data_IF_950380940418
#
_entry.id   IF_950380940418
#
_cell.length_a   1.000
_cell.length_b   1.000
_cell.length_c   1.000
_cell.angle_alpha   90.00
_cell.angle_beta   90.00
_cell.angle_gamma   90.00
#
_symmetry.space_group_name_H-M   'P 1'
#
loop_
_entity.id
_entity.type
_entity.pdbx_description
1 polymer ?
#
# COMPACT_ATOMS: atom_id res chain seq x y z
N UNK A 1 2.14 1.00 -29.83
CA UNK A 1 1.91 0.12 -28.49
C UNK A 1 1.04 -1.51 -29.17
N UNK A 2 1.44 -2.39 -28.91
CA UNK A 2 0.77 -3.69 -29.35
C UNK A 2 -0.34 -4.49 -28.71
N UNK A 3 -1.81 -3.92 -29.12
CA UNK A 3 -2.70 -4.44 -27.66
C UNK A 3 -3.10 -5.85 -28.21
N UNK A 4 -2.46 -6.72 -27.51
CA UNK A 4 -2.80 -7.93 -27.82
C UNK A 4 -4.19 -8.66 -26.49
N UNK A 5 -4.75 -9.26 -26.76
CA UNK A 5 -5.23 -9.80 -25.58
C UNK A 5 -6.06 -11.55 -26.10
N UNK A 6 -6.11 -12.23 -25.06
CA UNK A 6 -6.06 -13.69 -25.20
C UNK A 6 -7.58 -14.04 -24.65
N UNK A 7 -8.56 -14.75 -25.82
CA UNK A 7 -9.84 -15.23 -25.60
C UNK A 7 -9.85 -16.49 -25.41
N UNK A 8 -10.47 -17.22 -24.63
CA UNK A 8 -10.70 -19.09 -24.54
C UNK A 8 -12.32 -18.91 -24.75
N UNK A 9 -12.74 -20.06 -26.19
CA UNK A 9 -13.71 -19.93 -26.68
C UNK A 9 -14.45 -21.28 -25.57
N UNK A 10 -15.68 -20.95 -25.28
CA UNK A 10 -16.11 -22.34 -24.77
C UNK A 10 -16.40 -23.95 -25.27
N UNK A 11 -16.58 -23.67 -26.95
CA UNK A 11 -16.43 -24.66 -27.35
C UNK A 11 -14.96 -25.24 -27.93
N UNK A 12 -14.05 -24.80 -27.43
CA UNK A 12 -12.83 -24.69 -28.28
C UNK A 12 -11.74 -25.00 -26.88
N UNK A 13 -10.95 -26.28 -26.66
CA UNK A 13 -9.93 -26.18 -25.55
C UNK A 13 -8.52 -25.02 -26.46
N UNK A 14 -8.33 -24.40 -25.70
CA UNK A 14 -7.41 -23.43 -26.20
C UNK A 14 -7.10 -22.04 -26.09
N UNK A 15 -5.86 -21.27 -25.56
CA UNK A 15 -6.11 -19.67 -25.70
C UNK A 15 -5.63 -19.47 -27.12
N UNK A 16 -6.24 -18.53 -27.22
CA UNK A 16 -6.22 -17.44 -28.63
C UNK A 16 -5.64 -16.40 -28.08
N UNK A 17 -4.41 -16.24 -28.70
CA UNK A 17 -4.02 -14.47 -28.68
C UNK A 17 -4.32 -13.55 -29.82
N UNK A 18 -5.43 -12.80 -29.65
CA UNK A 18 -5.79 -11.76 -30.08
C UNK A 18 -4.75 -10.39 -30.62
N UNK A 19 -4.93 -9.62 -31.38
CA UNK A 19 -4.14 -8.52 -31.67
C UNK A 19 -4.93 -7.38 -32.14
N UNK A 20 -5.58 -6.35 -31.47
CA UNK A 20 -6.07 -5.38 -31.79
C UNK A 20 -4.88 -3.95 -32.18
N UNK A 21 -5.15 -3.26 -32.92
CA UNK A 21 -5.08 -2.08 -33.69
C UNK A 21 -4.60 -1.13 -33.05
N UNK A 22 -5.74 -0.69 -31.76
CA UNK A 22 -5.74 0.53 -31.15
C UNK A 22 -6.64 -0.09 -29.81
N UNK A 23 -6.38 0.39 -28.78
CA UNK A 23 -6.87 0.73 -27.50
C UNK A 23 -8.90 0.35 -27.64
N UNK A 24 -9.18 1.55 -28.66
CA UNK A 24 -10.84 1.46 -28.99
C UNK A 24 -10.82 0.19 -29.48
N UNK A 25 -10.57 -0.46 -30.36
CA UNK A 25 -10.60 -1.58 -31.09
C UNK A 25 -10.64 -2.56 -30.00
N UNK A 26 -9.73 -2.89 -28.87
CA UNK A 26 -9.81 -3.58 -28.27
C UNK A 26 -11.17 -3.61 -27.35
N UNK A 27 -11.74 -2.69 -27.00
CA UNK A 27 -12.72 -2.24 -25.88
C UNK A 27 -14.10 -2.82 -27.16
N UNK A 28 -14.09 -2.47 -28.31
CA UNK A 28 -15.63 -2.98 -29.35
C UNK A 28 -15.10 -4.53 -29.37
N UNK A 29 -14.03 -5.39 -29.85
CA UNK A 29 -13.90 -6.58 -29.61
C UNK A 29 -14.88 -7.33 -28.53
N UNK A 30 -14.10 -6.52 -26.88
CA UNK A 30 -15.07 -6.89 -25.72
C UNK A 30 -16.30 -7.04 -25.66
N UNK A 31 -17.10 -6.30 -25.86
CA UNK A 31 -17.94 -5.81 -26.42
C UNK A 31 -18.98 -7.10 -27.36
N UNK A 32 -18.02 -6.86 -28.49
CA UNK A 32 -18.98 -8.03 -29.16
C UNK A 32 -19.11 -8.82 -28.67
N UNK A 33 -18.00 -9.76 -28.26
CA UNK A 33 -17.67 -10.90 -27.93
C UNK A 33 -18.39 -11.19 -26.51
N UNK A 34 -19.20 -10.39 -25.70
CA UNK A 34 -19.88 -10.85 -24.41
C UNK A 34 -18.69 -11.10 -23.91
N UNK A 35 -17.62 -10.31 -24.17
CA UNK A 35 -16.48 -11.17 -23.09
C UNK A 35 -16.13 -10.19 -21.83
N UNK A 36 -16.37 -11.21 -20.63
CA UNK A 36 -15.78 -10.41 -19.65
C UNK A 36 -14.58 -10.40 -19.65
N UNK A 37 -14.01 -8.75 -19.58
CA UNK A 37 -12.49 -8.90 -18.90
C UNK A 37 -11.58 -9.89 -18.18
N UNK A 38 -10.54 -10.81 -18.26
CA UNK A 38 -9.77 -11.38 -17.66
C UNK A 38 -9.65 -10.66 -16.79
N UNK A 39 -10.26 -10.36 -15.88
CA UNK A 39 -9.58 -10.15 -14.25
C UNK A 39 -8.30 -10.30 -14.35
N UNK A 40 -7.60 -9.08 -14.22
CA UNK A 40 -6.04 -9.79 -13.93
C UNK A 40 -6.29 -9.26 -12.73
N UNK A 41 -6.31 -10.82 -11.45
CA UNK A 41 -5.88 -10.76 -10.45
C UNK A 41 -4.83 -10.57 -9.82
N UNK A 42 -4.51 -8.80 -10.21
CA UNK A 42 -3.40 -8.33 -8.79
C UNK A 42 -4.22 -8.98 -8.22
N UNK A 43 -4.14 -9.71 -7.09
CA UNK A 43 -4.06 -9.80 -5.68
C UNK A 43 -5.76 -9.97 -5.62
N UNK A 44 -6.44 -10.73 -5.94
CA UNK A 44 -7.64 -11.07 -5.40
C UNK A 44 -7.10 -12.54 -4.47
N UNK A 45 -6.43 -12.60 -3.38
CA UNK A 45 -6.74 -13.33 -2.15
C UNK A 45 -8.02 -13.17 -1.75
N UNK A 46 -8.58 -14.46 -1.93
CA UNK A 46 -10.00 -14.40 -1.69
C UNK A 46 -10.33 -14.43 -0.15
N UNK A 47 -11.23 -14.07 0.29
CA UNK A 47 -12.08 -13.37 1.42
C UNK A 47 -11.68 -12.56 2.18
N UNK A 48 -12.04 -11.32 1.82
CA UNK A 48 -13.64 -10.65 2.87
C UNK A 48 -13.44 -10.99 3.96
N UNK A 49 -12.35 -11.25 4.91
CA UNK A 49 -12.19 -11.31 6.49
C UNK A 49 -11.24 -10.49 7.26
N UNK A 50 -11.66 -9.48 7.75
CA UNK A 50 -10.65 -8.09 8.18
C UNK A 50 -10.32 -6.85 7.08
N UNK A 51 -11.29 -6.37 6.39
CA UNK A 51 -11.10 -4.88 5.55
C UNK A 51 -9.90 -4.27 6.59
N UNK A 52 -8.63 -4.21 5.80
CA UNK A 52 -7.58 -3.40 6.85
C UNK A 52 -8.82 -1.91 6.85
N UNK A 53 -8.89 -1.20 7.89
CA UNK A 53 -9.69 -0.11 8.37
C UNK A 53 -8.73 1.19 9.42
N UNK A 54 -8.83 2.27 8.56
CA UNK A 54 -8.69 3.63 9.92
C UNK A 54 -9.12 3.19 11.28
N UNK A 55 -9.36 2.62 12.22
CA UNK A 55 -9.79 2.15 13.03
C UNK A 55 -8.50 1.80 14.11
N UNK A 56 -9.04 1.61 15.63
CA UNK A 56 -7.91 1.33 16.67
C UNK A 56 -7.51 0.19 16.77
N UNK A 57 -7.78 -0.63 15.83
CA UNK A 57 -6.63 -1.93 15.65
C UNK A 57 -5.89 -1.44 14.23
N UNK A 58 -6.19 -0.72 13.74
CA UNK A 58 -5.48 -0.09 12.15
C UNK A 58 -3.95 0.65 12.82
N UNK A 59 -4.25 1.65 14.30
CA UNK A 59 -3.71 2.07 14.65
C UNK A 59 -2.29 1.89 15.52
N UNK A 60 -3.18 0.32 16.30
CA UNK A 60 -2.45 -0.24 16.92
C UNK A 60 -1.51 -0.76 15.94
N UNK A 61 -1.67 -1.72 14.96
CA UNK A 61 -0.69 -2.42 14.09
C UNK A 61 0.08 -1.29 13.50
N UNK A 62 -0.35 -0.25 12.93
CA UNK A 62 0.99 0.78 12.83
C UNK A 62 1.64 1.16 13.53
N UNK A 63 1.74 1.30 15.44
CA UNK A 63 2.12 1.75 15.99
C UNK A 63 3.48 1.08 16.81
N UNK A 64 2.42 -0.60 16.45
CA UNK A 64 3.46 -1.19 16.90
C UNK A 64 4.99 -1.66 15.67
N UNK A 65 4.23 -2.02 14.51
CA UNK A 65 5.28 -2.14 13.27
C UNK A 65 6.43 -0.83 13.38
N UNK A 66 6.19 0.58 13.71
CA UNK A 66 6.70 1.35 14.01
C UNK A 66 7.82 1.20 15.22
N UNK A 67 7.54 1.19 16.71
CA UNK A 67 8.05 1.03 17.55
C UNK A 67 9.22 -0.24 17.24
N UNK A 68 8.82 -1.16 16.66
CA UNK A 68 9.40 -2.57 16.16
C UNK A 68 10.77 -2.23 15.44
N UNK A 69 10.44 -1.18 14.48
CA UNK A 69 11.60 -0.65 13.50
C UNK A 69 12.28 -0.03 13.94
N UNK A 70 12.06 1.15 15.10
CA UNK A 70 12.84 2.08 15.93
C UNK A 70 13.68 1.49 16.69
N UNK A 71 12.98 0.39 17.52
CA UNK A 71 13.64 -0.30 18.49
C UNK A 71 15.29 -1.00 18.35
N UNK A 72 14.52 -1.88 16.85
CA UNK A 72 15.51 -3.03 16.34
C UNK A 72 16.23 -2.90 15.32
N UNK A 73 15.32 -2.31 14.25
CA UNK A 73 15.59 -2.17 12.98
C UNK A 73 16.14 -1.10 12.70
N UNK A 74 15.91 0.42 13.24
CA UNK A 74 16.90 1.15 12.84
C UNK A 74 17.69 1.66 11.51
N UNK A 75 18.68 0.52 12.26
CA UNK A 75 20.51 0.51 11.28
C UNK A 75 20.75 -0.41 10.07
N UNK A 76 19.24 -1.16 10.34
CA UNK A 76 18.94 -1.71 9.20
C UNK A 76 19.34 -1.40 7.68
N UNK A 77 20.08 -2.03 6.56
CA UNK A 77 20.31 -1.29 5.43
C UNK A 77 19.33 -1.90 4.42
N UNK A 78 18.58 -0.79 3.88
CA UNK A 78 17.39 -0.79 2.89
C UNK A 78 16.02 -0.84 3.54
N UNK A 79 16.11 -0.04 4.48
CA UNK A 79 14.88 0.11 5.27
C UNK A 79 13.35 0.47 4.40
N UNK A 80 12.18 -0.16 4.64
CA UNK A 80 11.17 0.00 3.76
C UNK A 80 11.35 -0.56 2.12
N UNK A 81 12.66 -0.59 1.18
CA UNK A 81 13.25 -0.91 0.27
C UNK A 81 13.38 -2.42 0.03
N UNK A 82 13.96 -3.15 0.93
CA UNK A 82 14.35 -4.33 0.70
C UNK A 82 12.99 -5.35 1.09
N UNK A 83 12.34 -5.95 0.48
CA UNK A 83 10.85 -7.22 0.86
C UNK A 83 11.49 -8.23 1.60
N UNK A 84 10.45 -8.17 2.28
CA UNK A 84 10.63 -9.37 3.26
C UNK A 84 9.75 -10.45 2.80
N UNK A 85 9.92 -11.82 3.07
CA UNK A 85 9.09 -12.76 1.96
C UNK A 85 7.49 -12.77 2.56
N UNK A 86 7.17 -12.90 1.54
CA UNK A 86 5.21 -12.59 1.27
C UNK A 86 4.82 -13.65 2.44
N UNK A 87 4.73 -14.60 2.01
CA UNK A 87 4.21 -15.77 2.98
C UNK A 87 4.43 -15.50 4.73
N UNK A 88 5.52 -15.00 5.17
CA UNK A 88 5.78 -14.34 6.44
C UNK A 88 5.05 -13.12 6.83
N UNK A 89 5.11 -12.06 5.89
CA UNK A 89 4.50 -11.08 5.68
C UNK A 89 3.12 -10.99 6.02
N UNK A 90 1.96 -11.86 5.33
CA UNK A 90 0.38 -12.47 5.52
C UNK A 90 0.42 -12.86 6.73
N UNK A 91 1.22 -13.68 6.96
CA UNK A 91 1.16 -14.65 8.41
C UNK A 91 1.32 -13.48 9.60
N UNK A 92 2.43 -12.75 9.30
CA UNK A 92 2.76 -11.60 10.76
C UNK A 92 1.14 -10.40 10.61
N UNK A 93 0.12 -10.14 9.52
CA UNK A 93 -0.72 -9.51 9.31
C UNK A 93 -1.90 -10.07 9.48
N UNK A 94 -2.31 -11.35 9.64
CA UNK A 94 -3.28 -12.26 10.02
C UNK A 94 -3.02 -12.58 11.38
N UNK A 95 -1.93 -12.19 12.01
CA UNK A 95 -2.17 -12.37 14.18
C UNK A 95 -2.27 -11.23 14.09
N UNK A 96 -1.60 -9.85 13.49
CA UNK A 96 -1.66 -8.32 13.81
C UNK A 96 -3.53 -8.23 13.93
N UNK A 97 -3.94 -8.62 13.05
CA UNK A 97 -5.68 -8.15 12.64
C UNK A 97 -6.57 -8.84 13.33
N UNK A 98 -5.73 -10.45 13.88
CA UNK A 98 -7.09 -10.69 15.30
C UNK A 98 -7.05 -9.85 16.43
N UNK A 99 -8.12 -9.93 16.61
CA UNK A 99 -8.38 -9.00 18.07
C UNK A 99 -7.91 -10.02 19.15
N UNK A 100 -7.74 -10.92 18.97
CA UNK A 100 -7.40 -12.14 20.22
C UNK A 100 -5.90 -11.68 21.09
N UNK A 101 -4.69 -11.70 19.47
CA UNK A 101 -3.67 -11.24 20.03
C UNK A 101 -3.51 -9.80 19.94
N UNK A 102 -4.65 -8.86 19.69
CA UNK A 102 -4.18 -7.52 19.74
C UNK A 102 -3.79 -6.91 21.11
N UNK A 103 -4.33 -7.50 22.87
CA UNK A 103 -4.30 -7.32 23.57
C UNK A 103 -3.43 -8.28 24.48
N UNK A 104 -3.03 -9.28 23.58
CA UNK A 104 -2.19 -9.86 25.10
C UNK A 104 -0.69 -9.84 24.59
N UNK A 105 0.03 -9.48 23.31
CA UNK A 105 1.57 -8.99 23.41
C UNK A 105 1.52 -8.40 22.81
N UNK A 106 2.76 -7.24 23.58
CA UNK A 106 3.13 -5.67 23.28
C UNK A 106 4.65 -6.14 22.09
N UNK A 107 4.91 -7.27 22.11
CA UNK A 107 6.15 -7.74 21.69
C UNK A 107 5.98 -8.55 20.38
N UNK A 108 5.08 -9.09 19.74
CA UNK A 108 4.99 -9.78 18.45
C UNK A 108 5.72 -9.56 17.51
N UNK A 109 5.87 -8.36 17.19
CA UNK A 109 7.01 -7.47 15.72
C UNK A 109 8.04 -8.22 16.66
N UNK A 110 8.65 -8.31 17.79
CA UNK A 110 10.14 -8.63 18.13
C UNK A 110 10.67 -9.69 17.85
N UNK A 111 9.93 -10.93 17.87
CA UNK A 111 10.21 -12.14 17.08
C UNK A 111 10.64 -11.83 15.19
N UNK A 112 9.90 -11.30 14.79
CA UNK A 112 9.93 -11.03 13.68
C UNK A 112 11.29 -10.53 12.95
N UNK A 113 11.51 -10.65 11.58
CA UNK A 113 12.60 -9.65 10.92
C UNK A 113 12.13 -8.25 10.46
N UNK A 114 13.34 -7.59 10.41
CA UNK A 114 12.93 -5.93 10.14
C UNK A 114 12.02 -5.25 8.88
N UNK A 115 12.54 -6.52 7.75
CA UNK A 115 12.14 -6.66 6.32
C UNK A 115 10.64 -6.63 6.01
N UNK A 116 10.38 -8.04 6.95
CA UNK A 116 9.04 -8.80 7.45
C UNK A 116 7.98 -7.89 7.55
N UNK A 117 8.66 -6.85 8.92
CA UNK A 117 7.30 -5.90 9.34
C UNK A 117 7.11 -4.84 8.67
N UNK A 118 8.55 -4.01 7.93
CA UNK A 118 8.60 -3.04 7.24
C UNK A 118 7.04 -3.20 5.64
N UNK A 119 7.76 -4.77 4.98
CA UNK A 119 6.55 -4.89 4.40
C UNK A 119 5.24 -5.39 4.37
N UNK A 120 4.88 -5.99 5.86
CA UNK A 120 3.67 -5.85 6.69
C UNK A 120 2.98 -4.23 6.57
N UNK A 121 3.41 -3.41 7.28
CA UNK A 121 2.97 -1.64 7.33
C UNK A 121 2.87 -1.85 6.04
N UNK A 122 3.92 -1.78 4.83
CA UNK A 122 3.45 -1.14 3.58
C UNK A 122 2.14 -1.85 2.62
N UNK A 123 1.91 -3.02 3.14
CA UNK A 123 0.55 -3.77 2.69
C UNK A 123 -0.51 -3.91 3.65
N UNK A 124 -0.38 -3.27 4.75
CA UNK A 124 -1.46 -3.05 5.68
C UNK A 124 -1.84 -1.37 4.76
N UNK A 125 -1.19 -0.46 4.36
CA UNK A 125 -1.43 0.52 4.14
C UNK A 125 -2.12 0.63 2.33
N UNK A 126 -2.01 -0.60 1.84
CA UNK A 126 -2.07 -0.90 0.66
C UNK A 126 -3.60 -1.78 0.67
N UNK A 127 -3.96 -2.54 1.39
CA UNK A 127 -5.14 -2.78 1.99
C UNK A 127 -6.14 -1.98 2.13
N UNK A 128 -5.80 -0.99 2.41
CA UNK A 128 -7.35 0.45 3.11
C UNK A 128 -7.91 0.70 1.93
N UNK A 129 -9.62 0.76 2.47
CA UNK A 129 -10.30 0.27 1.36
C UNK A 129 -9.94 1.95 -0.28
N UNK A 130 -9.05 2.98 0.83
CA UNK A 130 -8.77 3.82 -0.10
C UNK A 130 -7.08 4.45 0.15
N UNK A 131 -6.48 5.17 -0.41
CA UNK A 131 -5.09 6.21 -0.17
C UNK A 131 -5.86 6.39 0.61
N UNK A 132 -4.52 6.43 1.83
CA UNK A 132 -4.52 7.49 3.09
C UNK A 132 -4.49 8.87 2.44
N UNK A 133 -4.06 9.15 1.56
CA UNK A 133 -4.19 10.91 1.51
C UNK A 133 -5.34 11.32 0.54
N UNK A 134 -6.00 9.83 0.17
CA UNK A 134 -7.59 9.94 -0.73
C UNK A 134 -7.28 10.40 -1.72
N UNK A 135 -8.49 9.52 -2.58
CA UNK A 135 -8.27 10.20 -4.14
C UNK A 135 -8.96 11.53 -4.53
N UNK A 136 -9.94 11.86 -3.71
CA UNK A 136 -9.84 13.56 -4.00
C UNK A 136 -9.12 14.30 -3.85
N UNK A 137 -8.21 14.33 -3.00
CA UNK A 137 -6.84 15.61 -2.48
C UNK A 137 -5.81 15.26 -3.50
N UNK A 138 -5.55 13.97 -4.06
CA UNK A 138 -4.38 13.46 -4.77
C UNK A 138 -3.67 14.40 -6.09
N UNK A 139 -4.98 14.97 -6.54
CA UNK A 139 -4.65 15.99 -7.44
C UNK A 139 -4.09 17.48 -7.15
N UNK A 140 -4.37 17.64 -5.75
CA UNK A 140 -4.54 18.73 -5.25
C UNK A 140 -3.20 18.99 -4.49
N UNK A 141 -2.38 17.46 -3.69
CA UNK A 141 -1.16 17.66 -3.46
C UNK A 141 -0.61 17.52 -4.69
N UNK A 142 -0.64 17.40 -6.14
CA UNK A 142 0.48 16.86 -7.01
C UNK A 142 0.67 18.36 -7.70
N UNK A 143 -0.70 19.01 -7.24
CA UNK A 143 -0.64 20.66 -7.93
C UNK A 143 0.45 21.33 -7.16
N UNK A 144 -0.03 21.58 -5.39
CA UNK A 144 0.68 21.80 -4.52
C UNK A 144 2.42 21.71 -4.71
N UNK A 145 2.94 20.24 -4.76
CA UNK A 145 3.63 19.65 -4.92
C UNK A 145 4.85 20.60 -6.28
N UNK A 146 4.19 20.96 -7.14
CA UNK A 146 4.49 21.99 -8.51
C UNK A 146 5.08 23.16 -8.21
N UNK A 147 4.56 23.78 -6.98
CA UNK A 147 4.86 25.39 -6.91
C UNK A 147 6.18 25.33 -7.17
N UNK A 148 6.71 26.19 -7.67
CA UNK A 148 8.33 27.04 -7.61
C UNK A 148 8.73 27.31 -6.34
N UNK A 149 7.69 28.35 -5.91
CA UNK A 149 7.94 28.28 -3.99
C UNK A 149 8.21 27.98 -3.35
N UNK A 150 9.44 27.79 -2.51
CA UNK A 150 9.47 26.33 -1.34
C UNK A 150 8.12 26.92 -0.28
N UNK A 151 8.49 27.73 0.36
CA UNK A 151 7.45 28.51 0.94
C UNK A 151 5.91 28.64 0.75
N UNK A 152 5.46 29.09 -0.09
CA UNK A 152 4.20 28.06 -0.86
C UNK A 152 3.69 26.68 -1.17
N UNK A 153 4.80 26.03 -1.49
CA UNK A 153 4.32 24.69 -1.80
C UNK A 153 4.23 23.85 0.18
N UNK A 154 4.98 24.47 0.99
CA UNK A 154 4.92 24.18 2.13
C UNK A 154 3.71 24.52 2.85
N UNK A 155 3.46 25.75 2.98
CA UNK A 155 2.08 26.60 2.97
C UNK A 155 0.66 25.50 2.45
N UNK A 156 1.13 25.17 1.00
CA UNK A 156 -0.22 24.72 0.23
C UNK A 156 -0.48 23.06 0.72
N UNK A 157 0.58 22.34 0.59
CA UNK A 157 0.31 21.14 1.49
C UNK A 157 0.11 21.05 3.19
N UNK A 158 0.41 21.97 3.42
CA UNK A 158 0.22 22.02 4.92
C UNK A 158 -1.17 22.06 5.14
N UNK A 159 -2.04 23.54 4.40
CA UNK A 159 -3.33 23.24 3.92
C UNK A 159 -3.93 22.18 3.73
N UNK A 160 -3.78 21.51 2.85
CA UNK A 160 -4.12 20.17 2.19
C UNK A 160 -4.15 18.97 3.56
N UNK A 161 -3.00 18.90 3.91
CA UNK A 161 -3.44 18.14 5.48
C UNK A 161 -4.18 18.24 6.22
N UNK A 162 -4.60 19.52 6.66
CA UNK A 162 -5.27 20.37 7.79
C UNK A 162 -6.67 19.96 7.12
N UNK A 163 -7.22 19.43 5.84
CA UNK A 163 -8.72 19.26 5.25
C UNK A 163 -8.53 17.84 5.06
N UNK A 164 -7.53 17.19 5.88
CA UNK A 164 -7.95 15.63 5.43
C UNK A 164 -8.79 15.36 6.71
N UNK A 165 -9.60 14.40 6.81
CA UNK A 165 -10.48 13.51 7.74
C UNK A 165 -9.34 12.97 8.82
N UNK A 166 -9.98 13.37 10.36
CA UNK A 166 -8.85 13.52 11.26
C UNK A 166 -8.05 12.31 11.42
N UNK A 167 -8.95 11.08 11.28
CA UNK A 167 -8.05 9.47 10.96
C UNK A 167 -6.97 9.93 10.72
N UNK A 168 -7.41 10.09 9.00
CA UNK A 168 -6.39 10.06 8.17
C UNK A 168 -4.87 10.39 8.55
N UNK A 169 -5.39 12.01 9.33
CA UNK A 169 -4.15 12.88 9.51
C UNK A 169 -3.56 12.19 10.31
N UNK A 170 -4.21 11.96 11.53
CA UNK A 170 -3.10 11.27 12.80
C UNK A 170 -2.29 10.15 12.43
N UNK A 171 -3.24 9.33 11.28
CA UNK A 171 -2.21 8.10 10.79
C UNK A 171 -0.67 8.38 10.08
N UNK A 172 -0.98 9.85 8.85
CA UNK A 172 -0.18 9.95 8.33
C UNK A 172 0.82 10.84 9.31
N UNK A 173 0.38 11.44 10.44
CA UNK A 173 1.60 12.07 10.95
C UNK A 173 2.27 10.92 12.06
N UNK A 174 1.71 9.96 12.29
CA UNK A 174 2.60 9.02 12.79
C UNK A 174 3.43 8.35 11.71
N UNK A 175 2.95 8.08 10.78
CA UNK A 175 3.96 7.49 9.55
C UNK A 175 5.19 8.45 9.18
N UNK A 176 4.95 9.82 8.99
CA UNK A 176 6.05 10.87 8.32
C UNK A 176 6.69 11.25 9.64
N UNK A 177 6.81 11.13 11.30
CA UNK A 177 7.65 11.38 11.68
C UNK A 177 8.01 9.76 12.13
N UNK A 178 7.84 9.48 11.89
CA UNK A 178 8.91 7.41 11.63
C UNK A 178 9.54 7.95 10.45
N UNK A 179 9.38 7.92 9.19
CA UNK A 179 10.15 7.75 8.42
C UNK A 179 10.97 9.15 8.35
N UNK A 180 10.56 10.48 9.10
CA UNK A 180 11.62 11.29 9.25
C UNK A 180 12.31 10.89 10.11
N UNK A 181 12.59 10.20 11.64
CA UNK A 181 13.68 9.18 12.20
C UNK A 181 14.42 8.22 11.49
N UNK A 182 13.65 7.54 10.97
CA UNK A 182 14.71 7.07 9.35
C UNK A 182 15.61 7.42 8.62
N UNK A 183 15.14 8.41 8.08
CA UNK A 183 16.04 9.29 7.49
C UNK A 183 17.29 10.20 7.91
N UNK A 184 16.77 10.61 9.34
CA UNK A 184 17.83 11.33 10.33
C UNK A 184 18.76 10.01 10.34
N UNK A 185 18.95 8.72 10.46
CA UNK A 185 19.40 7.39 10.61
C UNK A 185 20.49 7.34 9.02
N UNK A 186 20.15 7.92 8.26
CA UNK A 186 20.54 7.55 6.89
C UNK A 186 21.99 6.69 6.16
N UNK A 187 22.82 7.47 7.71
CA UNK A 187 24.37 7.41 6.75
C UNK A 187 24.26 5.64 7.63
N UNK A 188 23.43 5.13 8.21
CA UNK A 188 23.54 3.81 8.97
C UNK A 188 22.84 2.52 7.76
N UNK A 189 21.44 2.79 7.73
CA UNK A 189 20.32 2.18 7.23
C UNK A 189 20.30 2.86 5.93
N UNK A 190 21.03 3.93 4.74
CA UNK A 190 21.19 3.75 3.82
C UNK A 190 19.97 4.66 3.01
N UNK A 191 19.15 5.13 3.77
CA UNK A 191 17.86 5.72 3.42
C UNK A 191 17.51 7.08 3.90
N UNK A 192 17.36 8.10 2.38
CA UNK A 192 17.24 9.37 2.83
C UNK A 192 15.73 10.07 2.28
#
# INVERSE_FOLDING_TARGET
KRFCFDVEAVDRPGVITMQALSEEDRRLWMEAMDGREPVYNSNKDSQNEGMAQLDNMGFSIVKKCIHAVESKGINEQGLYRIVGVNSRVQKLLSILMDPKTAETEDDICAEWEVKTITSALKTYLRMLPGPLMMYQFQRSFIKAAKLENQESRISEIHSLVHRLPEKNRQMLHLLMNHLANVAENHKQNLMT
#
